data_IF_427928223430
#
_entry.id   IF_427928223430
#
_cell.length_a   1.000
_cell.length_b   1.000
_cell.length_c   1.000
_cell.angle_alpha   90.00
_cell.angle_beta   90.00
_cell.angle_gamma   90.00
#
_symmetry.space_group_name_H-M   'P 1'
#
loop_
_entity.id
_entity.type
_entity.pdbx_description
1 polymer ?
#
# COMPACT_ATOMS: atom_id res chain seq x y z
N UNK A 1 10.72 -25.33 -9.77
CA UNK A 1 10.69 -24.03 -10.01
C UNK A 1 9.73 -23.69 -8.62
N UNK A 2 10.36 -23.26 -7.10
CA UNK A 2 9.69 -22.65 -6.54
C UNK A 2 8.99 -21.62 -6.09
N UNK A 3 7.66 -21.14 -6.35
CA UNK A 3 7.28 -19.60 -6.35
C UNK A 3 6.96 -18.91 -4.68
N UNK A 4 8.18 -18.41 -4.88
CA UNK A 4 7.53 -17.63 -3.33
C UNK A 4 7.20 -16.32 -3.63
N UNK A 5 6.15 -16.33 -3.01
CA UNK A 5 5.62 -14.93 -3.02
C UNK A 5 6.13 -13.77 -1.55
N UNK A 6 6.54 -12.67 -1.96
CA UNK A 6 6.64 -11.46 -1.11
C UNK A 6 5.95 -11.41 -0.27
N UNK A 7 6.19 -10.92 1.46
CA UNK A 7 4.96 -10.92 2.07
C UNK A 7 4.97 -9.85 2.58
N UNK A 8 5.69 -8.95 1.88
CA UNK A 8 5.03 -7.67 1.79
C UNK A 8 4.15 -6.97 0.94
N UNK A 9 4.15 -7.49 -0.40
CA UNK A 9 3.63 -6.77 -1.56
C UNK A 9 2.53 -7.92 -2.62
N UNK A 10 2.86 -9.32 -1.91
CA UNK A 10 1.92 -10.69 -2.36
C UNK A 10 2.65 -10.84 -3.70
N UNK A 11 3.56 -9.91 -4.35
CA UNK A 11 4.11 -10.38 -6.20
C UNK A 11 5.04 -11.67 -5.89
N UNK A 12 4.56 -12.75 -6.63
CA UNK A 12 5.38 -13.50 -6.63
C UNK A 12 7.00 -13.44 -7.34
N UNK A 13 8.06 -13.75 -6.84
CA UNK A 13 9.48 -13.83 -7.07
C UNK A 13 9.64 -15.19 -7.88
N UNK A 14 10.40 -15.38 -8.93
CA UNK A 14 10.38 -16.46 -9.69
C UNK A 14 12.44 -16.45 -9.42
N UNK A 15 13.03 -15.46 -9.43
CA UNK A 15 14.22 -15.42 -9.27
C UNK A 15 15.30 -15.48 -8.12
N UNK A 16 15.58 -16.74 -7.51
CA UNK A 16 16.09 -16.88 -6.18
C UNK A 16 17.89 -16.73 -7.18
N UNK A 17 18.64 -16.04 -6.12
CA UNK A 17 19.78 -15.80 -6.84
C UNK A 17 20.49 -17.27 -6.74
N UNK A 18 21.46 -17.96 -7.53
CA UNK A 18 22.24 -19.56 -7.07
C UNK A 18 23.03 -18.86 -6.28
N UNK A 19 22.39 -19.73 -4.69
CA UNK A 19 23.24 -20.12 -3.30
C UNK A 19 24.13 -21.08 -2.99
N UNK A 20 25.05 -20.72 -2.58
CA UNK A 20 25.76 -22.03 -2.43
C UNK A 20 25.13 -22.44 -1.07
N UNK A 21 25.55 -23.94 -1.12
CA UNK A 21 24.81 -25.57 -0.84
C UNK A 21 25.50 -25.88 0.82
N UNK A 22 25.74 -24.66 1.02
CA UNK A 22 25.87 -24.83 2.50
C UNK A 22 25.72 -23.20 3.68
N UNK A 23 24.83 -23.07 2.58
CA UNK A 23 23.85 -21.46 3.49
C UNK A 23 22.42 -22.16 3.79
N UNK A 24 21.86 -22.56 4.35
CA UNK A 24 20.34 -23.03 5.29
C UNK A 24 19.82 -21.72 4.67
N UNK A 25 20.19 -20.38 4.89
CA UNK A 25 18.79 -19.39 5.02
C UNK A 25 19.41 -18.34 3.72
N UNK A 26 18.94 -18.00 2.66
CA UNK A 26 18.98 -17.11 1.95
C UNK A 26 18.33 -15.78 1.78
N UNK A 27 18.78 -14.61 1.59
CA UNK A 27 18.31 -13.35 1.86
C UNK A 27 17.94 -13.26 -0.09
N UNK A 28 16.39 -13.04 -0.01
CA UNK A 28 16.28 -12.74 -1.61
C UNK A 28 15.33 -11.08 -1.50
N UNK A 29 15.92 -10.57 -2.09
CA UNK A 29 15.57 -9.43 -2.74
C UNK A 29 13.87 -9.06 -3.44
N UNK A 30 12.85 -8.69 -3.00
CA UNK A 30 11.91 -8.60 -3.97
C UNK A 30 12.49 -7.21 -4.56
N UNK A 31 12.01 -7.40 -5.92
CA UNK A 31 12.39 -6.42 -7.15
C UNK A 31 11.20 -5.58 -7.49
N UNK A 32 10.21 -5.85 -6.78
CA UNK A 32 8.70 -5.46 -6.96
C UNK A 32 8.43 -4.01 -5.64
N UNK A 33 9.08 -4.37 -4.51
CA UNK A 33 8.74 -3.37 -3.36
C UNK A 33 10.13 -3.49 -2.67
N UNK A 34 11.31 -3.87 -3.43
CA UNK A 34 12.56 -3.31 -2.28
C UNK A 34 13.07 -3.78 -1.32
N UNK A 35 12.06 -5.10 -0.63
CA UNK A 35 12.00 -5.74 0.44
C UNK A 35 12.65 -7.04 0.45
N UNK A 36 13.74 -6.76 1.49
CA UNK A 36 14.52 -8.18 1.29
C UNK A 36 13.87 -9.21 3.14
N UNK A 37 13.68 -10.66 2.33
CA UNK A 37 13.56 -11.64 3.29
C UNK A 37 13.87 -12.52 3.04
N UNK A 38 14.05 -13.61 4.01
CA UNK A 38 15.00 -15.00 4.17
C UNK A 38 14.31 -16.10 3.96
N UNK A 39 14.42 -16.47 2.95
CA UNK A 39 13.80 -18.32 2.52
C UNK A 39 14.85 -19.25 3.02
N UNK A 40 14.21 -20.08 3.26
CA UNK A 40 14.86 -21.33 4.00
C UNK A 40 15.68 -22.29 2.05
N UNK A 41 16.76 -22.62 2.17
CA UNK A 41 17.54 -22.92 0.98
C UNK A 41 17.07 -24.47 0.75
N UNK A 42 16.08 -24.63 -0.04
CA UNK A 42 15.88 -25.57 -0.41
C UNK A 42 17.19 -26.93 -0.94
N UNK A 43 18.15 -26.30 -1.73
CA UNK A 43 19.44 -26.89 -1.53
C UNK A 43 20.43 -27.55 -0.72
N UNK A 44 20.11 -27.01 0.83
CA UNK A 44 20.96 -26.98 1.61
C UNK A 44 20.87 -28.43 2.20
N UNK A 45 22.01 -29.23 2.44
CA UNK A 45 22.06 -30.25 3.37
C UNK A 45 23.87 -30.13 4.09
N UNK A 46 23.10 -30.30 5.61
CA UNK A 46 24.65 -29.85 6.00
C UNK A 46 25.25 -31.47 6.15
N UNK A 47 24.87 -31.99 5.95
CA UNK A 47 25.51 -33.63 5.91
C UNK A 47 25.36 -34.85 5.05
N UNK A 48 26.14 -35.67 4.64
CA UNK A 48 25.59 -36.67 3.52
C UNK A 48 24.54 -37.68 4.39
N UNK A 49 23.86 -37.65 3.55
CA UNK A 49 22.09 -38.59 3.91
C UNK A 49 22.66 -39.68 4.72
N UNK A 50 21.84 -39.85 5.90
CA UNK A 50 21.22 -40.97 6.22
C UNK A 50 19.69 -40.59 6.69
N UNK A 51 18.66 -41.25 5.70
CA UNK A 51 17.19 -40.97 5.83
C UNK A 51 16.35 -41.06 7.53
N UNK A 52 16.18 -40.47 7.76
CA UNK A 52 15.15 -40.32 8.72
C UNK A 52 14.30 -39.16 8.57
N UNK A 53 12.99 -39.51 8.06
CA UNK A 53 11.62 -38.88 8.00
C UNK A 53 11.38 -38.31 9.50
N UNK A 54 10.55 -37.32 9.83
CA UNK A 54 9.35 -36.37 9.85
C UNK A 54 10.29 -35.05 10.06
N UNK A 55 9.46 -34.32 9.27
CA UNK A 55 9.61 -32.74 9.06
C UNK A 55 8.67 -32.07 9.91
N UNK A 56 8.57 -31.71 11.06
CA UNK A 56 7.94 -30.75 11.79
C UNK A 56 8.29 -29.02 11.58
N UNK A 57 7.65 -29.15 10.58
CA UNK A 57 8.10 -27.61 10.42
C UNK A 57 7.64 -26.54 11.47
N UNK A 58 9.03 -25.78 12.24
CA UNK A 58 9.04 -24.78 13.68
C UNK A 58 9.26 -23.80 12.69
N UNK A 59 8.68 -22.72 11.74
CA UNK A 59 9.22 -21.60 11.63
C UNK A 59 9.41 -20.64 12.55
N UNK A 60 10.96 -20.21 12.73
CA UNK A 60 10.68 -19.39 14.08
C UNK A 60 11.11 -17.79 13.44
N UNK A 61 10.15 -16.93 13.64
CA UNK A 61 9.90 -15.64 13.16
C UNK A 61 10.65 -14.45 14.55
N UNK A 62 11.76 -14.21 13.33
CA UNK A 62 12.57 -12.83 14.07
C UNK A 62 11.55 -11.41 13.64
N UNK A 63 10.87 -10.91 13.76
CA UNK A 63 10.44 -9.62 13.56
C UNK A 63 11.70 -8.90 13.94
N UNK A 64 12.60 -9.03 12.76
CA UNK A 64 13.56 -7.35 12.92
C UNK A 64 12.56 -6.37 11.96
N UNK A 65 11.78 -5.62 12.60
CA UNK A 65 11.41 -3.95 12.20
C UNK A 65 11.93 -3.14 12.09
N UNK A 66 13.19 -4.11 10.59
CA UNK A 66 13.55 -2.69 9.30
C UNK A 66 12.37 -2.48 9.00
N UNK A 67 11.65 -1.91 9.61
CA UNK A 67 10.66 -1.04 8.37
C UNK A 67 11.13 -0.18 7.31
N UNK A 68 11.94 -0.54 6.54
CA UNK A 68 12.22 0.22 5.22
C UNK A 68 10.79 1.20 4.90
N UNK A 69 10.75 2.08 5.43
CA UNK A 69 9.46 2.84 5.37
C UNK A 69 9.82 3.03 3.08
N UNK A 70 8.68 2.77 2.90
CA UNK A 70 8.40 2.20 1.42
C UNK A 70 8.16 3.97 1.06
N UNK A 71 9.83 4.39 0.68
CA UNK A 71 9.40 5.44 -0.02
C UNK A 71 8.90 6.88 1.46
N UNK A 72 9.60 7.60 1.89
CA UNK A 72 9.84 9.08 2.46
C UNK A 72 8.81 10.35 1.34
N UNK A 73 7.63 9.65 0.81
CA UNK A 73 7.25 10.83 0.49
C UNK A 73 6.49 11.80 1.36
N UNK A 74 6.93 12.73 1.74
CA UNK A 74 6.62 14.04 2.71
C UNK A 74 5.37 13.92 2.98
N UNK A 75 4.13 13.39 2.42
CA UNK A 75 2.51 12.77 2.96
C UNK A 75 2.74 11.82 3.82
N UNK A 76 3.34 10.83 3.53
CA UNK A 76 4.08 9.64 4.79
C UNK A 76 4.04 10.12 6.24
N UNK A 77 5.27 11.33 5.89
CA UNK A 77 5.82 11.47 7.23
C UNK A 77 5.05 12.59 8.21
N UNK A 78 4.32 13.39 7.47
CA UNK A 78 3.13 14.35 7.75
C UNK A 78 2.60 14.40 9.17
N UNK A 79 2.68 15.34 10.01
CA UNK A 79 2.26 15.34 11.44
C UNK A 79 0.91 14.93 11.16
N UNK A 80 0.34 14.43 12.54
CA UNK A 80 -1.15 14.12 12.47
C UNK A 80 -2.08 15.15 12.28
N UNK A 81 -1.23 16.10 13.03
CA UNK A 81 -2.36 17.09 13.03
C UNK A 81 -2.77 17.87 11.21
N UNK A 82 -1.91 17.90 10.51
CA UNK A 82 -1.93 18.00 9.21
C UNK A 82 -2.60 16.79 8.25
N UNK A 83 -2.53 15.90 8.35
CA UNK A 83 -3.69 14.77 8.19
C UNK A 83 -5.07 14.80 8.75
N UNK A 84 -5.82 15.30 10.05
CA UNK A 84 -6.67 15.89 10.49
C UNK A 84 -7.16 16.91 10.30
N UNK A 85 -6.65 18.24 9.38
CA UNK A 85 -6.98 19.42 8.94
C UNK A 85 -7.08 19.11 7.81
N UNK A 86 -6.13 18.15 6.65
CA UNK A 86 -6.83 17.96 5.37
C UNK A 86 -7.93 17.12 5.38
N UNK A 87 -8.07 16.26 6.21
CA UNK A 87 -9.44 15.17 6.47
C UNK A 87 -10.71 16.11 6.60
N UNK A 88 -10.56 17.15 7.47
CA UNK A 88 -11.71 18.15 7.76
C UNK A 88 -12.02 19.06 6.70
N UNK A 89 -11.18 19.51 6.06
CA UNK A 89 -11.07 20.44 5.06
C UNK A 89 -11.54 19.80 3.84
N UNK A 90 -10.93 18.62 3.09
CA UNK A 90 -11.65 17.96 2.49
C UNK A 90 -12.98 17.44 2.86
N UNK A 91 -13.52 16.95 3.76
CA UNK A 91 -15.20 16.89 3.94
C UNK A 91 -15.74 18.01 4.07
N UNK A 92 -15.13 18.99 4.39
CA UNK A 92 -15.80 20.17 4.60
C UNK A 92 -16.45 21.09 3.33
N UNK A 93 -14.98 21.60 2.50
CA UNK A 93 -15.04 21.55 0.95
C UNK A 93 -16.16 20.92 -0.27
N UNK A 94 -15.95 19.80 0.40
CA UNK A 94 -16.60 18.32 -0.74
C UNK A 94 -17.85 18.62 -0.28
N UNK A 95 -18.79 18.96 0.65
CA UNK A 95 -20.08 18.81 1.54
C UNK A 95 -20.39 20.08 1.16
N UNK A 96 -20.05 21.22 0.71
CA UNK A 96 -20.27 22.74 0.59
C UNK A 96 -20.80 22.51 -0.83
N UNK A 97 -19.31 22.27 -1.32
CA UNK A 97 -19.86 22.39 -3.19
C UNK A 97 -20.60 21.32 -3.32
N UNK A 98 -21.14 20.18 -3.11
CA UNK A 98 -21.83 19.33 -3.24
C UNK A 98 -23.39 19.49 -3.62
N UNK A 99 -23.95 20.18 -3.25
CA UNK A 99 -25.25 20.97 -3.76
C UNK A 99 -25.44 21.91 -4.96
N UNK A 100 -23.58 22.76 -4.85
CA UNK A 100 -23.34 23.51 -5.76
C UNK A 100 -23.30 22.64 -7.27
N UNK A 101 -22.73 21.55 -7.27
CA UNK A 101 -22.41 20.55 -8.68
C UNK A 101 -23.57 20.49 -8.44
N UNK A 102 -24.62 19.88 -7.85
CA UNK A 102 -25.93 19.17 -7.81
C UNK A 102 -26.57 20.36 -9.23
N UNK A 103 -26.44 21.18 -8.91
CA UNK A 103 -27.50 22.00 -9.05
C UNK A 103 -26.91 22.85 -10.83
N UNK A 104 -25.53 22.45 -10.65
CA UNK A 104 -24.65 22.66 -12.03
C UNK A 104 -25.10 21.96 -13.06
N UNK A 105 -25.62 20.23 -12.80
CA UNK A 105 -25.72 19.53 -13.72
C UNK A 105 -27.51 19.45 -13.99
N UNK A 106 -27.86 19.48 -13.10
CA UNK A 106 -29.53 20.19 -13.50
C UNK A 106 -29.41 20.89 -14.33
N UNK A 107 -28.51 22.12 -14.00
CA UNK A 107 -28.71 23.67 -14.71
C UNK A 107 -28.46 23.12 -16.50
N UNK A 108 -26.91 22.51 -16.44
CA UNK A 108 -26.68 21.63 -17.91
C UNK A 108 -28.03 20.67 -18.53
N UNK A 109 -28.59 20.23 -18.04
CA UNK A 109 -29.55 19.26 -18.53
C UNK A 109 -31.29 20.25 -18.78
N UNK A 110 -31.27 21.47 -17.77
CA UNK A 110 -32.46 22.15 -18.20
C UNK A 110 -32.15 23.02 -19.53
N UNK A 111 -30.65 23.84 -19.53
CA UNK A 111 -30.58 24.62 -20.63
C UNK A 111 -29.06 24.11 -21.11
N UNK A 112 -28.71 23.25 -21.92
CA UNK A 112 -27.56 23.19 -22.28
C UNK A 112 -26.49 24.21 -23.57
N UNK A 113 -27.37 25.19 -23.85
CA UNK A 113 -26.70 26.07 -24.33
C UNK A 113 -26.43 27.47 -23.29
N UNK A 114 -26.63 27.31 -22.06
CA UNK A 114 -26.59 28.82 -21.06
C UNK A 114 -25.04 28.03 -20.30
N UNK A 115 -25.33 26.72 -19.89
CA UNK A 115 -24.06 26.13 -19.14
C UNK A 115 -23.55 24.93 -19.25
N UNK A 116 -22.31 25.30 -19.71
CA UNK A 116 -21.48 23.85 -20.80
C UNK A 116 -21.18 23.26 -19.53
N UNK A 117 -21.68 21.45 -20.24
CA UNK A 117 -21.19 20.38 -19.26
C UNK A 117 -19.74 20.46 -19.27
N UNK A 118 -18.76 20.90 -19.47
CA UNK A 118 -17.44 20.53 -19.20
C UNK A 118 -17.24 21.38 -17.85
N UNK A 119 -18.07 22.50 -17.58
CA UNK A 119 -17.83 23.01 -15.92
C UNK A 119 -18.30 22.22 -15.43
N UNK A 120 -19.53 21.62 -15.30
CA UNK A 120 -19.89 21.00 -14.73
C UNK A 120 -19.01 19.55 -14.38
N UNK A 121 -18.80 19.02 -15.31
CA UNK A 121 -17.30 17.51 -14.92
C UNK A 121 -16.45 17.78 -14.26
N UNK A 122 -15.83 19.84 -14.30
CA UNK A 122 -14.86 19.84 -13.63
C UNK A 122 -15.26 20.17 -12.35
N UNK A 123 -16.03 20.82 -11.84
CA UNK A 123 -16.75 21.10 -10.85
C UNK A 123 -16.69 19.26 -9.86
N UNK A 124 -17.49 18.63 -10.74
CA UNK A 124 -17.53 17.21 -10.57
C UNK A 124 -16.08 16.57 -9.79
N UNK A 125 -15.28 16.45 -10.27
CA UNK A 125 -13.94 16.03 -10.33
C UNK A 125 -13.47 16.75 -9.47
N UNK A 126 -13.31 17.94 -9.03
CA UNK A 126 -12.49 18.84 -7.52
C UNK A 126 -13.46 18.11 -6.87
N UNK A 127 -14.93 18.36 -6.69
CA UNK A 127 -15.40 17.83 -5.14
C UNK A 127 -14.79 16.30 -5.24
N UNK A 128 -15.07 15.62 -6.23
CA UNK A 128 -14.26 14.15 -6.24
C UNK A 128 -12.75 13.88 -5.76
N UNK A 129 -11.59 14.89 -5.88
CA UNK A 129 -10.44 15.11 -5.74
C UNK A 129 -10.66 15.67 -4.09
N UNK A 130 -11.19 16.25 -3.59
CA UNK A 130 -11.40 16.33 -2.09
C UNK A 130 -11.72 15.56 -0.93
N UNK A 131 -12.60 15.08 -1.63
CA UNK A 131 -13.16 13.36 -1.26
C UNK A 131 -11.80 12.57 -0.84
N UNK A 132 -11.54 12.29 -1.92
CA UNK A 132 -10.48 11.37 -2.02
C UNK A 132 -9.16 11.78 -1.36
N UNK A 133 -9.24 12.70 -1.38
CA UNK A 133 -7.70 13.45 -0.04
C UNK A 133 -8.33 13.00 0.96
N UNK A 134 -9.57 13.12 1.75
CA UNK A 134 -9.67 12.82 2.70
C UNK A 134 -10.08 11.78 3.05
N UNK A 135 -10.84 10.88 2.39
CA UNK A 135 -10.17 9.45 2.59
C UNK A 135 -8.65 8.76 2.28
N UNK A 136 -7.59 9.14 1.90
CA UNK A 136 -6.61 8.68 1.92
C UNK A 136 -6.22 9.39 3.27
N UNK A 137 -5.88 10.60 3.64
CA UNK A 137 -5.85 11.13 5.17
C UNK A 137 -6.66 10.41 6.13
N UNK A 138 -7.65 10.01 6.00
CA UNK A 138 -8.54 9.08 7.20
C UNK A 138 -7.68 8.00 7.32
N UNK A 139 -7.23 6.85 6.06
CA UNK A 139 -6.52 5.75 5.97
C UNK A 139 -5.55 5.68 6.62
N UNK A 140 -4.64 6.88 6.44
CA UNK A 140 -3.62 6.75 6.85
C UNK A 140 -3.90 7.12 8.69
N UNK A 141 -4.22 7.85 9.33
CA UNK A 141 -4.56 7.87 10.41
C UNK A 141 -5.44 6.73 10.97
N UNK A 142 -6.05 6.23 10.38
CA UNK A 142 -6.62 4.75 11.05
C UNK A 142 -5.18 3.90 11.08
N UNK A 143 -4.46 3.65 10.11
CA UNK A 143 -3.32 2.49 10.24
C UNK A 143 -2.57 3.00 11.50
N UNK A 144 -1.65 4.65 11.58
CA UNK A 144 -1.20 4.86 12.40
C UNK A 144 -2.04 4.64 14.05
N UNK A 145 -3.19 5.01 14.19
CA UNK A 145 -3.78 4.07 15.27
C UNK A 145 -3.68 2.62 15.62
N UNK A 146 -3.70 1.67 14.66
CA UNK A 146 -3.63 0.72 14.31
C UNK A 146 -2.05 0.06 15.07
N UNK A 147 -1.35 0.87 14.34
CA UNK A 147 0.48 0.54 15.05
C UNK A 147 0.72 1.24 15.74
N UNK A 148 -0.10 1.60 16.54
CA UNK A 148 -0.07 2.24 18.40
C UNK A 148 1.06 3.65 18.62
N UNK A 149 1.23 3.78 17.25
CA UNK A 149 1.40 5.59 17.17
C UNK A 149 0.08 6.54 17.31
#
# INVERSE_FOLDING_TARGET
MQQNKCPNCGATIFSIPPVAKDQLKVNVDCEYCGSQFTISNPAYRPEPVVNTTINTFTATYTHTNTATQSGNSGWKNAPDWQHKVTRFLGYFVGWLLLPLVIGCWIGSFRDPAGLPYLVSIMLTGFVFFFILLARASSRELRKRKNEGR
#
